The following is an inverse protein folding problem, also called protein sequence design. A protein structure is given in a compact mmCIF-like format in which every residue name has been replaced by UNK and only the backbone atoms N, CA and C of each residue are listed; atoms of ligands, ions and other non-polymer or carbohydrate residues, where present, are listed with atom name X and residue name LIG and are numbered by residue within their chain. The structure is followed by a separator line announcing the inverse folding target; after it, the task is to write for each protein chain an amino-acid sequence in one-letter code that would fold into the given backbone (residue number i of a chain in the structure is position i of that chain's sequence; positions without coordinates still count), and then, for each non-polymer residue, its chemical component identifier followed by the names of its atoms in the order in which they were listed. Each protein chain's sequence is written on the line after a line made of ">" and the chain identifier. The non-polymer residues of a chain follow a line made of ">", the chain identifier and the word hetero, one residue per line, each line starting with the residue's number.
data_IF_412586809250
#
_entry.id   IF_412586809250
#
_cell.length_a   1.000
_cell.length_b   1.000
_cell.length_c   1.000
_cell.angle_alpha   90.00
_cell.angle_beta   90.00
_cell.angle_gamma   90.00
#
_symmetry.space_group_name_H-M   'P 1'
#
loop_
_entity.id
_entity.type
_entity.pdbx_description
1 polymer ?
#
# COMPACT_ATOMS: atom_id res chain seq x y z
N UNK A 1 16.04 9.87 -36.95
CA UNK A 1 15.60 10.60 -35.98
C UNK A 1 14.87 9.90 -34.52
N UNK A 2 15.41 9.56 -34.12
CA UNK A 2 14.80 8.39 -32.22
C UNK A 2 14.29 9.65 -31.90
N UNK A 3 13.31 9.11 -31.91
CA UNK A 3 12.39 10.04 -31.11
C UNK A 3 12.84 9.78 -29.65
N UNK A 4 13.06 10.36 -28.73
CA UNK A 4 13.60 10.95 -27.42
C UNK A 4 12.10 10.07 -25.93
N UNK A 5 12.73 8.81 -25.89
CA UNK A 5 11.23 8.67 -24.97
C UNK A 5 11.35 9.65 -23.63
N UNK A 6 10.72 10.67 -23.53
CA UNK A 6 10.49 11.43 -22.49
C UNK A 6 9.47 10.84 -21.57
N UNK A 7 10.62 10.55 -20.49
CA UNK A 7 9.89 9.86 -19.14
C UNK A 7 8.90 10.87 -18.47
N UNK A 8 8.37 11.83 -19.09
CA UNK A 8 7.00 12.69 -18.55
C UNK A 8 5.72 12.38 -19.32
N UNK A 9 4.99 11.10 -18.62
CA UNK A 9 3.87 10.71 -19.60
C UNK A 9 3.00 11.28 -18.65
N UNK A 10 2.30 12.31 -19.59
CA UNK A 10 1.33 13.40 -19.49
C UNK A 10 0.56 13.17 -17.97
N UNK A 11 1.18 13.93 -16.87
CA UNK A 11 0.51 13.96 -15.56
C UNK A 11 -0.75 14.68 -15.92
N UNK A 12 -2.20 13.89 -15.46
CA UNK A 12 -3.38 14.47 -15.30
C UNK A 12 -2.99 15.33 -14.35
N UNK A 13 -3.86 16.88 -15.04
CA UNK A 13 -4.16 17.94 -14.25
C UNK A 13 -4.85 17.63 -12.95
N UNK A 14 -4.23 18.81 -11.60
CA UNK A 14 -5.24 18.42 -10.63
C UNK A 14 -6.97 18.44 -10.33
N UNK A 15 -6.74 19.17 -11.39
CA UNK A 15 -8.77 19.60 -12.09
C UNK A 15 -9.67 18.11 -12.56
N UNK A 16 -8.52 17.15 -13.42
CA UNK A 16 -8.88 15.94 -13.65
C UNK A 16 -8.57 14.91 -13.22
N UNK A 17 -8.09 15.16 -12.34
CA UNK A 17 -7.56 13.98 -10.65
C UNK A 17 -9.04 14.42 -9.90
N UNK A 18 -9.33 15.43 -9.76
CA UNK A 18 -10.55 15.64 -9.03
C UNK A 18 -11.90 15.32 -9.63
N UNK A 19 -11.91 15.82 -10.96
CA UNK A 19 -12.87 15.01 -11.85
C UNK A 19 -13.17 13.48 -12.06
N UNK A 20 -11.92 12.97 -11.87
CA UNK A 20 -11.79 11.75 -11.83
C UNK A 20 -12.50 11.03 -10.66
N UNK A 21 -11.90 11.45 -9.63
CA UNK A 21 -12.56 10.91 -8.23
C UNK A 21 -13.91 11.33 -7.62
N UNK A 22 -14.40 12.40 -8.35
CA UNK A 22 -16.08 12.76 -8.17
C UNK A 22 -16.51 11.11 -9.14
N UNK A 23 -16.20 11.19 -10.53
CA UNK A 23 -16.84 9.97 -11.05
C UNK A 23 -16.23 9.02 -10.31
N UNK A 24 -16.56 8.55 -10.21
CA UNK A 24 -15.66 7.00 -9.25
C UNK A 24 -16.42 7.12 -8.08
N UNK A 25 -16.92 8.02 -7.57
CA UNK A 25 -17.60 8.45 -6.30
C UNK A 25 -18.91 8.74 -6.53
N UNK A 26 -19.44 8.77 -8.32
CA UNK A 26 -20.77 8.89 -8.55
C UNK A 26 -21.44 10.37 -7.89
N UNK A 27 -20.49 11.52 -7.52
CA UNK A 27 -20.78 12.68 -6.75
C UNK A 27 -20.55 13.89 -7.91
N UNK A 28 -21.09 14.94 -7.42
CA UNK A 28 -21.01 16.05 -8.37
C UNK A 28 -20.70 17.56 -8.01
N UNK A 29 -20.10 17.54 -6.61
CA UNK A 29 -19.48 18.64 -6.08
C UNK A 29 -18.41 18.12 -5.10
N UNK A 30 -17.18 19.70 -4.89
CA UNK A 30 -16.20 19.11 -3.93
C UNK A 30 -16.98 19.26 -2.76
N UNK A 31 -17.67 19.88 -2.06
CA UNK A 31 -18.17 18.96 -0.89
C UNK A 31 -18.73 17.30 -0.70
N UNK A 32 -19.32 17.04 -1.99
CA UNK A 32 -19.92 15.86 -1.69
C UNK A 32 -19.15 14.64 -1.82
N UNK A 33 -17.57 15.39 -2.10
CA UNK A 33 -16.21 14.36 -3.00
C UNK A 33 -15.50 14.56 -0.94
N UNK A 34 -15.45 15.75 -0.97
CA UNK A 34 -15.05 15.46 0.83
C UNK A 34 -15.81 14.40 1.76
N UNK A 35 -17.30 14.77 1.70
CA UNK A 35 -17.81 13.87 2.84
C UNK A 35 -17.85 12.37 2.26
N UNK A 36 -18.40 12.13 0.74
CA UNK A 36 -17.79 10.36 0.26
C UNK A 36 -15.86 10.24 0.63
N UNK A 37 -15.36 11.23 0.84
CA UNK A 37 -14.30 10.22 1.25
C UNK A 37 -13.41 10.54 2.80
N UNK A 38 -14.57 11.47 3.34
CA UNK A 38 -14.73 11.86 4.94
C UNK A 38 -13.25 12.52 5.23
N UNK A 39 -13.02 13.73 4.41
CA UNK A 39 -11.66 14.33 4.72
C UNK A 39 -12.56 15.92 4.93
N UNK A 40 -11.77 16.89 5.18
CA UNK A 40 -12.03 18.24 5.04
C UNK A 40 -12.45 18.91 3.90
N UNK A 41 -13.60 19.94 4.06
CA UNK A 41 -13.67 20.34 2.15
C UNK A 41 -12.31 21.53 2.54
N UNK A 42 -12.15 22.03 3.13
CA UNK A 42 -10.62 22.34 2.87
C UNK A 42 -9.21 21.52 2.25
N UNK A 43 -9.64 20.53 2.32
CA UNK A 43 -8.63 19.34 2.01
C UNK A 43 -8.37 19.64 0.47
N UNK A 44 -10.25 19.51 -0.29
CA UNK A 44 -10.07 20.09 -1.80
C UNK A 44 -9.66 21.07 -2.36
N UNK A 45 -9.94 21.87 -1.20
CA UNK A 45 -9.52 23.34 -1.71
C UNK A 45 -7.84 23.31 -1.87
N UNK A 46 -7.15 22.70 -0.64
CA UNK A 46 -5.56 23.10 -0.84
C UNK A 46 -5.09 21.83 -1.60
N UNK A 47 -5.67 20.93 -2.09
CA UNK A 47 -5.14 19.99 -3.62
C UNK A 47 -5.28 21.02 -4.70
N UNK A 48 -6.26 21.80 -4.84
CA UNK A 48 -6.42 22.83 -5.93
C UNK A 48 -5.25 23.74 -6.07
N UNK A 49 -5.23 24.20 -5.14
CA UNK A 49 -4.00 25.22 -4.76
C UNK A 49 -2.71 24.90 -5.01
N UNK A 50 -2.42 23.84 -4.46
CA UNK A 50 -0.95 22.85 -4.73
C UNK A 50 -0.88 22.05 -6.05
N UNK A 51 -1.80 22.13 -6.92
CA UNK A 51 -1.47 21.60 -8.01
C UNK A 51 -1.85 20.30 -8.20
N UNK A 52 -2.45 19.27 -6.94
CA UNK A 52 -1.88 17.91 -6.81
C UNK A 52 -2.79 17.29 -5.51
N UNK A 53 -3.28 16.29 -6.73
CA UNK A 53 -4.40 15.03 -5.47
C UNK A 53 -3.07 14.28 -4.40
N UNK A 54 -3.16 14.21 -3.41
CA UNK A 54 -2.08 12.90 -2.91
C UNK A 54 -2.56 11.47 -3.38
N UNK A 55 -1.63 10.89 -3.41
CA UNK A 55 -1.79 9.24 -3.94
C UNK A 55 -2.11 8.78 -2.94
N UNK A 56 -1.80 8.50 -1.77
CA UNK A 56 -3.60 7.90 -0.95
C UNK A 56 -4.35 8.03 -1.05
N UNK A 57 -5.07 9.40 -1.17
CA UNK A 57 -6.00 9.70 -1.87
C UNK A 57 -6.96 8.84 -2.82
N UNK A 58 -6.22 8.79 -3.87
CA UNK A 58 -6.68 8.11 -5.08
C UNK A 58 -6.73 6.80 -5.11
N UNK A 59 -6.07 6.12 -4.21
CA UNK A 59 -5.56 4.69 -4.07
C UNK A 59 -6.53 4.30 -3.22
N UNK A 60 -6.99 5.30 -2.09
CA UNK A 60 -8.52 4.82 -1.07
C UNK A 60 -9.12 4.83 -1.57
N UNK A 61 -9.83 5.74 -2.44
CA UNK A 61 -10.93 6.35 -3.54
C UNK A 61 -11.16 4.52 -4.06
N UNK A 62 -10.46 4.38 -4.68
CA UNK A 62 -10.38 3.14 -5.89
C UNK A 62 -10.55 2.16 -5.12
N UNK A 63 -10.27 1.95 -3.61
CA UNK A 63 -10.31 0.68 -2.83
C UNK A 63 -12.02 0.56 -2.35
N UNK A 64 -12.28 2.11 -2.24
CA UNK A 64 -13.70 2.34 -1.43
C UNK A 64 -14.67 2.08 -2.42
N UNK A 65 -14.81 1.97 -3.58
CA UNK A 65 -15.11 1.11 -4.96
C UNK A 65 -15.26 0.18 -5.10
N UNK A 66 -13.81 -0.28 -5.47
CA UNK A 66 -13.41 -2.32 -5.48
C UNK A 66 -14.66 -2.43 -4.20
N UNK A 67 -14.53 -2.26 -3.54
CA UNK A 67 -15.58 -3.38 -2.39
C UNK A 67 -16.39 -2.99 -1.64
N UNK A 68 -17.29 -1.81 -2.37
CA UNK A 68 -18.40 -1.28 -1.44
C UNK A 68 -17.99 -0.29 -0.48
N UNK A 69 -18.72 0.82 -0.09
CA UNK A 69 -18.89 1.94 1.02
C UNK A 69 -17.79 0.49 2.06
N UNK A 70 -16.21 0.98 2.24
CA UNK A 70 -15.77 0.73 3.73
C UNK A 70 -16.09 1.33 4.52
N UNK A 71 -16.79 0.86 5.80
CA UNK A 71 -17.11 1.53 7.03
C UNK A 71 -15.42 1.89 7.45
N UNK A 72 -15.11 2.90 7.76
CA UNK A 72 -13.79 3.13 8.43
C UNK A 72 -13.28 1.89 9.90
N UNK A 73 -14.28 1.56 10.59
CA UNK A 73 -14.15 0.15 11.28
C UNK A 73 -13.94 -1.00 11.02
N UNK A 74 -14.33 -1.24 9.83
CA UNK A 74 -14.38 -2.18 8.82
C UNK A 74 -12.90 -2.36 8.23
N UNK A 75 -12.71 -1.45 7.67
CA UNK A 75 -11.40 -1.07 7.12
C UNK A 75 -9.89 -1.59 8.10
N UNK A 76 -10.05 -0.64 9.30
CA UNK A 76 -9.33 -1.04 9.83
C UNK A 76 -9.23 -2.28 11.25
N UNK A 77 -10.29 -2.50 11.37
CA UNK A 77 -10.21 -3.77 11.84
C UNK A 77 -9.58 -5.08 10.80
N UNK A 78 -10.09 -4.97 9.83
CA UNK A 78 -9.55 -5.57 8.86
C UNK A 78 -8.18 -5.88 8.12
N UNK A 79 -7.59 -4.28 8.47
CA UNK A 79 -6.37 -3.87 8.24
C UNK A 79 -5.15 -4.56 9.10
N UNK A 80 -6.03 -4.18 10.67
CA UNK A 80 -5.58 -4.38 12.02
C UNK A 80 -5.27 -6.30 12.30
N UNK A 81 -6.70 -6.87 11.41
CA UNK A 81 -6.22 -8.53 11.39
C UNK A 81 -5.23 -8.99 10.17
N UNK A 82 -5.04 -8.43 8.92
CA UNK A 82 -4.15 -8.89 8.25
C UNK A 82 -2.79 -8.51 9.01
N UNK A 83 -2.50 -7.18 9.20
CA UNK A 83 -1.51 -7.08 9.91
C UNK A 83 -1.06 -7.93 11.13
N UNK A 84 -1.94 -8.22 12.05
CA UNK A 84 -1.44 -9.33 12.86
C UNK A 84 -1.17 -10.93 12.49
N UNK A 85 -2.06 -11.38 11.37
CA UNK A 85 -1.56 -12.57 10.69
C UNK A 85 -0.43 -12.25 10.36
N UNK A 86 0.05 -11.20 9.30
CA UNK A 86 1.07 -11.07 8.70
C UNK A 86 2.34 -11.27 9.81
N UNK A 87 2.29 -10.50 10.81
CA UNK A 87 3.48 -10.56 11.80
C UNK A 87 3.31 -12.37 12.62
N UNK A 88 2.07 -13.05 12.42
CA UNK A 88 2.17 -14.36 13.02
C UNK A 88 3.21 -15.03 12.11
N UNK A 89 2.91 -14.71 10.43
CA UNK A 89 3.62 -15.59 9.61
C UNK A 89 5.06 -14.81 9.53
N UNK A 90 5.10 -13.74 9.75
CA UNK A 90 7.07 -13.25 9.92
C UNK A 90 7.25 -13.84 11.04
N UNK A 91 6.98 -13.99 11.78
CA UNK A 91 7.65 -14.39 13.65
C UNK A 91 8.00 -15.87 13.31
N UNK A 92 6.85 -17.30 12.90
CA UNK A 92 7.24 -18.20 12.41
C UNK A 92 8.09 -18.27 11.35
N UNK A 93 8.33 -17.88 10.33
CA UNK A 93 9.42 -17.39 9.64
C UNK A 93 10.58 -17.37 10.34
N UNK A 94 10.66 -16.83 11.03
CA UNK A 94 11.92 -16.12 12.22
C UNK A 94 12.50 -17.31 12.56
N UNK A 95 11.69 -17.99 12.95
CA UNK A 95 11.82 -18.98 14.18
C UNK A 95 12.27 -20.54 13.13
N UNK A 96 11.69 -20.56 12.07
CA UNK A 96 11.79 -21.49 11.05
C UNK A 96 13.37 -21.36 10.13
N UNK A 97 13.30 -20.05 10.19
CA UNK A 97 14.83 -19.88 9.57
C UNK A 97 16.71 -19.75 10.54
N UNK A 98 15.72 -19.53 11.63
CA UNK A 98 16.84 -19.61 13.19
C UNK A 98 17.09 -21.49 12.75
N UNK A 99 16.38 -22.28 13.37
CA UNK A 99 16.43 -23.51 13.75
C UNK A 99 16.89 -24.05 12.28
N UNK A 100 16.95 -23.83 10.73
CA UNK A 100 17.49 -24.44 9.99
C UNK A 100 19.34 -23.35 10.18
N UNK A 101 19.60 -22.22 10.82
CA UNK A 101 20.49 -22.01 10.94
C UNK A 101 21.45 -23.04 12.20
N UNK A 102 21.10 -23.58 12.74
CA UNK A 102 20.93 -24.32 14.15
C UNK A 102 21.28 -25.87 13.41
N UNK A 103 20.74 -26.33 12.87
CA UNK A 103 20.77 -27.71 11.74
C UNK A 103 21.64 -27.17 10.55
N UNK A 104 22.19 -26.48 10.35
CA UNK A 104 23.59 -25.85 9.43
C UNK A 104 24.83 -25.85 10.28
N UNK A 105 24.73 -25.52 11.07
CA UNK A 105 26.05 -25.07 12.69
C UNK A 105 26.20 -26.54 12.86
N UNK A 106 25.10 -27.10 13.16
CA UNK A 106 25.65 -29.11 13.39
C UNK A 106 26.15 -29.47 12.99
N UNK A 107 26.04 -29.65 10.89
CA UNK A 107 25.48 -29.64 10.21
C UNK A 107 27.47 -30.02 9.66
N UNK A 108 28.08 -28.70 10.03
CA UNK A 108 29.25 -27.99 9.58
C UNK A 108 30.21 -28.91 10.82
N UNK A 109 29.75 -28.86 12.41
CA UNK A 109 30.42 -29.44 13.31
C UNK A 109 30.54 -30.75 12.85
N UNK A 110 29.65 -31.15 12.47
CA UNK A 110 29.78 -32.60 11.92
C UNK A 110 30.40 -33.41 11.01
N UNK A 111 30.54 -32.19 10.03
CA UNK A 111 31.34 -32.53 8.90
C UNK A 111 33.02 -31.85 9.15
N UNK A 112 33.56 -31.28 9.87
CA UNK A 112 34.73 -31.19 10.55
C UNK A 112 34.98 -32.02 11.33
N UNK A 113 34.01 -32.43 12.06
CA UNK A 113 34.30 -34.04 13.39
C UNK A 113 34.75 -35.14 12.46
N UNK A 114 34.37 -35.35 11.20
CA UNK A 114 34.37 -36.46 9.91
C UNK A 114 35.86 -36.38 9.43
N UNK A 115 35.84 -34.68 8.89
CA UNK A 115 36.86 -34.37 8.06
C UNK A 115 38.70 -34.21 9.12
N UNK A 116 38.56 -33.81 10.37
CA UNK A 116 39.47 -33.85 10.67
C UNK A 116 40.36 -35.81 11.16
N UNK A 117 40.37 -36.48 10.53
CA UNK A 117 41.28 -37.63 10.91
C UNK A 117 42.17 -38.40 8.95
N UNK A 118 42.53 -37.15 9.06
CA UNK A 118 43.66 -37.23 7.58
C UNK A 118 44.37 -36.38 8.25
#
# INVERSE_FOLDING_TARGET
>A
MVAALDPSGGGMSVEAEIAHLKAMMHVRSDTALADSLRITKGAVSTWKRRGRVSMYIMRRAELMVQHGQIAPGDSMERIASEIALLSGRLQDMRFSSKRLADDLEQLAARARALGGDT
#
